data_IF_826295338533
#
_entry.id   IF_826295338533
#
_cell.length_a   1.000
_cell.length_b   1.000
_cell.length_c   1.000
_cell.angle_alpha   90.00
_cell.angle_beta   90.00
_cell.angle_gamma   90.00
#
_symmetry.space_group_name_H-M   'P 1'
#
loop_
_entity.id
_entity.type
_entity.pdbx_description
1 polymer ?
#
# COMPACT_ATOMS: atom_id res chain seq x y z
N UNK A 1 -9.78 9.56 -8.57
CA UNK A 1 -10.14 9.08 -7.17
C UNK A 1 -9.63 10.12 -6.09
N UNK A 2 -10.38 10.22 -4.91
CA UNK A 2 -9.79 11.07 -3.98
C UNK A 2 -9.16 10.40 -2.81
N UNK A 3 -7.79 9.56 -3.34
CA UNK A 3 -6.92 8.31 -2.80
C UNK A 3 -5.61 9.68 -2.23
N UNK A 4 -5.38 9.51 -0.60
CA UNK A 4 -4.59 10.06 -0.46
C UNK A 4 -3.39 9.39 0.17
N UNK A 5 -2.04 10.33 0.51
CA UNK A 5 -0.80 9.45 1.12
C UNK A 5 -1.46 9.03 2.45
N UNK A 6 -1.05 7.26 2.66
CA UNK A 6 -1.40 6.79 3.94
C UNK A 6 -3.02 5.84 3.80
N UNK A 7 -3.31 6.10 2.81
CA UNK A 7 -4.37 5.28 2.36
C UNK A 7 -4.36 4.15 1.96
N UNK A 8 -5.42 3.10 2.60
CA UNK A 8 -5.05 1.70 2.17
C UNK A 8 -6.00 1.20 0.74
N UNK A 9 -5.78 0.97 -0.37
CA UNK A 9 -6.54 1.08 -1.21
C UNK A 9 -6.72 -0.61 -1.47
N UNK A 10 -7.42 -0.83 -2.41
CA UNK A 10 -7.70 -2.54 -3.46
C UNK A 10 -7.28 -1.79 -4.96
N UNK A 11 -6.35 -2.75 -5.21
CA UNK A 11 -5.88 -2.43 -6.97
C UNK A 11 -6.20 -3.57 -7.50
N UNK A 12 -6.45 -3.42 -8.87
CA UNK A 12 -6.80 -4.24 -9.80
C UNK A 12 -5.63 -4.91 -9.84
N UNK A 13 -5.43 -6.16 -10.12
CA UNK A 13 -3.90 -6.67 -10.62
C UNK A 13 -4.56 -8.41 -11.33
N UNK A 14 -4.36 -8.01 -12.79
CA UNK A 14 -4.46 -9.14 -13.81
C UNK A 14 -3.75 -10.49 -13.19
N UNK A 15 -4.41 -11.58 -13.31
CA UNK A 15 -4.00 -13.09 -12.68
C UNK A 15 -2.95 -13.35 -14.27
N UNK A 16 -1.74 -14.09 -13.33
CA UNK A 16 -1.13 -14.86 -14.43
C UNK A 16 -1.44 -15.21 -16.01
N UNK A 17 -2.90 -15.96 -16.00
CA UNK A 17 -3.29 -16.26 -17.10
C UNK A 17 -4.50 -14.63 -17.71
N UNK A 18 -4.20 -13.78 -17.50
CA UNK A 18 -4.82 -12.25 -18.18
C UNK A 18 -6.65 -12.47 -18.06
N UNK A 19 -7.68 -13.37 -17.46
CA UNK A 19 -8.64 -13.79 -17.81
C UNK A 19 -9.97 -13.02 -16.22
N UNK A 20 -8.90 -12.68 -15.22
CA UNK A 20 -9.31 -12.27 -14.22
C UNK A 20 -8.59 -11.87 -13.39
N UNK A 21 -9.02 -10.89 -12.63
CA UNK A 21 -8.54 -9.95 -11.95
C UNK A 21 -8.21 -10.12 -10.34
N UNK A 22 -7.04 -9.67 -9.18
CA UNK A 22 -7.39 -9.49 -8.29
C UNK A 22 -7.28 -8.74 -7.47
N UNK A 23 -8.31 -8.35 -6.62
CA UNK A 23 -8.47 -6.90 -5.58
C UNK A 23 -6.91 -7.78 -4.75
N UNK A 24 -5.89 -6.35 -4.77
CA UNK A 24 -4.68 -7.07 -3.53
C UNK A 24 -4.68 -5.64 -3.04
N UNK A 25 -4.23 -5.55 -1.72
CA UNK A 25 -4.40 -4.20 -1.18
C UNK A 25 -2.71 -3.37 -1.23
N UNK A 26 -2.91 -2.26 -1.10
CA UNK A 26 -1.94 -1.65 -1.14
C UNK A 26 -1.46 -0.09 -0.71
N UNK A 27 -0.78 0.62 0.02
CA UNK A 27 -0.87 1.71 0.22
C UNK A 27 -0.01 2.57 -0.37
N UNK A 28 -1.03 3.67 -0.45
CA UNK A 28 -0.83 4.81 -0.87
C UNK A 28 0.43 5.76 -0.61
N UNK A 29 1.59 5.83 -1.14
CA UNK A 29 2.69 6.61 -0.77
C UNK A 29 3.46 7.62 -1.66
N UNK A 30 2.68 8.13 -2.59
CA UNK A 30 3.00 9.33 -3.42
C UNK A 30 2.25 10.45 -2.56
N UNK A 31 3.16 11.57 -2.70
CA UNK A 31 3.06 12.69 -1.79
C UNK A 31 1.77 13.17 -2.21
N UNK A 32 1.06 13.79 -1.47
CA UNK A 32 -0.40 14.66 -2.06
C UNK A 32 0.23 15.62 -2.81
N UNK A 33 -1.23 16.22 -4.13
CA UNK A 33 -0.98 16.84 -4.28
C UNK A 33 0.12 16.95 -5.74
N UNK A 34 1.10 15.86 -6.20
CA UNK A 34 1.67 15.56 -7.48
C UNK A 34 1.06 15.01 -8.58
N UNK A 35 -0.51 14.77 -8.50
CA UNK A 35 -1.05 13.96 -9.59
C UNK A 35 -2.03 15.29 -10.30
N UNK A 36 -1.71 16.01 -10.41
CA UNK A 36 -2.32 17.24 -11.30
C UNK A 36 -3.10 17.46 -12.48
N UNK A 37 -1.92 16.30 -13.10
CA UNK A 37 -2.13 16.33 -15.31
C UNK A 37 -2.39 14.38 -14.80
N UNK A 38 -1.97 13.75 -14.12
CA UNK A 38 -1.59 12.56 -13.90
C UNK A 38 -2.19 11.76 -13.36
N UNK A 39 -4.00 10.69 -13.78
CA UNK A 39 -4.47 10.05 -13.37
C UNK A 39 -3.74 8.82 -12.45
N UNK A 40 -2.64 9.13 -11.84
CA UNK A 40 -2.04 7.95 -11.36
C UNK A 40 -1.41 8.57 -10.01
N UNK A 41 -0.83 7.45 -9.14
CA UNK A 41 -0.51 7.70 -8.22
C UNK A 41 0.63 6.22 -7.54
N UNK A 42 1.60 6.61 -7.17
CA UNK A 42 2.61 5.59 -6.35
C UNK A 42 2.38 4.73 -4.82
N UNK A 43 1.81 3.34 -4.94
CA UNK A 43 1.80 2.76 -4.22
C UNK A 43 3.07 1.82 -3.72
N UNK A 44 2.88 1.36 -2.28
CA UNK A 44 3.47 0.05 -1.86
C UNK A 44 2.96 -0.92 -1.73
N UNK A 45 2.98 -2.34 -2.19
CA UNK A 45 2.03 -3.35 -1.81
C UNK A 45 2.01 -3.88 -0.90
N UNK A 46 1.14 -4.48 -0.20
CA UNK A 46 1.03 -5.29 0.73
C UNK A 46 0.79 -6.63 0.61
N UNK A 47 1.21 -7.80 1.73
CA UNK A 47 1.02 -8.79 1.73
C UNK A 47 0.51 -9.72 2.95
N UNK A 48 -0.06 -10.44 3.06
CA UNK A 48 -0.44 -11.57 4.57
C UNK A 48 0.19 -12.35 4.56
N UNK A 49 1.44 -12.83 3.47
CA UNK A 49 2.49 -13.50 3.60
C UNK A 49 3.50 -12.93 4.73
N UNK A 50 3.15 -13.39 6.07
CA UNK A 50 4.02 -13.19 6.94
C UNK A 50 5.54 -13.49 7.13
N UNK A 51 5.82 -14.37 6.13
CA UNK A 51 7.44 -14.95 6.03
C UNK A 51 8.11 -13.93 5.16
N UNK A 52 7.33 -12.65 4.09
CA UNK A 52 8.13 -11.32 4.42
C UNK A 52 8.42 -10.20 4.93
N UNK A 53 8.14 -10.70 6.55
CA UNK A 53 8.29 -9.71 7.36
C UNK A 53 9.89 -9.63 7.70
N UNK A 54 10.21 -8.95 8.62
CA UNK A 54 11.80 -9.04 9.37
C UNK A 54 12.71 -8.22 8.59
N UNK A 55 12.65 -6.99 7.73
CA UNK A 55 13.33 -6.43 7.29
C UNK A 55 13.01 -4.76 7.67
N UNK A 56 14.46 -3.93 7.81
CA UNK A 56 13.77 -2.49 7.83
C UNK A 56 13.17 -1.84 6.85
N UNK A 57 12.68 -2.34 5.28
CA UNK A 57 12.17 -1.91 4.36
C UNK A 57 10.77 -2.42 4.47
N UNK A 58 10.14 -3.57 5.43
CA UNK A 58 9.11 -3.69 5.50
C UNK A 58 8.65 -3.49 6.75
N UNK A 59 6.95 -3.05 6.61
CA UNK A 59 6.17 -2.47 7.42
C UNK A 59 5.36 -3.63 8.04
N UNK A 60 5.28 -3.91 9.75
CA UNK A 60 3.80 -4.90 9.76
C UNK A 60 2.77 -4.27 10.07
N UNK A 61 1.58 -4.46 9.83
CA UNK A 61 0.94 -3.91 10.63
C UNK A 61 -0.27 -5.29 11.01
N UNK A 62 -0.34 -5.18 12.28
CA UNK A 62 -1.11 -6.08 13.27
C UNK A 62 -2.53 -5.80 13.48
N UNK A 63 -3.23 -6.48 12.99
CA UNK A 63 -4.71 -6.11 13.11
C UNK A 63 -5.48 -6.10 14.57
N UNK A 64 -4.73 -6.69 15.22
CA UNK A 64 -5.24 -6.75 16.76
C UNK A 64 -4.58 -5.82 17.80
N UNK A 65 -4.33 -4.44 17.10
CA UNK A 65 -3.15 -3.61 17.72
C UNK A 65 -3.63 -2.91 17.38
N UNK A 66 -3.65 -1.22 18.18
CA UNK A 66 -3.26 0.12 17.77
C UNK A 66 -4.37 0.81 16.70
N UNK A 67 -3.12 1.16 15.68
CA UNK A 67 -3.97 1.50 14.23
C UNK A 67 -4.14 0.83 13.47
N UNK A 68 -4.30 -0.61 13.63
CA UNK A 68 -4.27 -1.60 12.44
C UNK A 68 -6.20 -1.28 12.03
N UNK A 69 -7.27 -1.34 12.87
CA UNK A 69 -8.80 -1.14 13.15
C UNK A 69 -8.38 -0.24 11.44
N UNK A 70 -8.44 0.55 12.09
CA UNK A 70 -8.23 2.22 10.60
C UNK A 70 -8.29 1.62 9.14
N UNK A 71 -6.74 0.42 9.02
CA UNK A 71 -6.11 0.31 7.69
C UNK A 71 -7.11 -0.70 6.94
N UNK A 72 -8.40 -1.07 7.70
CA UNK A 72 -9.38 -1.85 6.95
C UNK A 72 -8.96 -2.94 6.93
N UNK A 73 -7.61 -3.91 7.00
CA UNK A 73 -7.01 -4.85 6.67
C UNK A 73 -7.33 -6.08 7.50
N UNK A 74 -8.13 -7.12 6.84
CA UNK A 74 -8.45 -7.87 7.98
C UNK A 74 -7.63 -9.41 8.45
N UNK A 75 -6.13 -8.90 7.43
CA UNK A 75 -5.27 -10.05 8.38
C UNK A 75 -3.73 -9.22 8.69
N UNK A 76 -3.22 -10.04 9.27
CA UNK A 76 -1.92 -9.32 9.84
C UNK A 76 -0.98 -9.45 8.57
N UNK A 77 -0.53 -8.09 8.19
CA UNK A 77 -0.17 -7.83 6.81
C UNK A 77 1.06 -7.47 6.79
N UNK A 78 1.85 -7.38 6.00
CA UNK A 78 3.12 -6.46 5.34
C UNK A 78 3.34 -5.64 4.69
N UNK A 79 3.62 -4.34 4.75
CA UNK A 79 3.75 -3.51 3.61
C UNK A 79 5.13 -3.17 3.10
N UNK A 80 5.52 -3.81 2.06
CA UNK A 80 6.53 -3.90 1.34
C UNK A 80 6.77 -2.79 0.48
N UNK A 81 7.95 -1.66 1.54
CA UNK A 81 8.26 -0.62 0.64
C UNK A 81 9.21 -0.65 -0.30
N UNK A 82 9.76 -2.12 -0.67
CA UNK A 82 10.26 -2.33 -1.84
C UNK A 82 9.80 -3.03 -2.81
N UNK A 83 8.24 -2.53 -3.11
CA UNK A 83 7.68 -3.36 -3.96
C UNK A 83 6.43 -2.41 -4.65
N UNK A 84 7.37 -1.14 -4.93
CA UNK A 84 6.44 0.00 -5.24
C UNK A 84 5.54 -0.15 -6.68
N UNK A 85 4.69 0.63 -6.87
CA UNK A 85 3.85 0.47 -8.42
C UNK A 85 3.23 1.63 -8.68
N UNK A 86 3.33 2.07 -10.11
CA UNK A 86 2.48 3.32 -10.14
C UNK A 86 1.37 2.62 -11.01
N UNK A 87 0.65 3.22 -10.37
CA UNK A 87 -1.09 2.85 -10.56
C UNK A 87 -1.87 3.95 -11.33
N UNK A 88 -2.78 3.26 -11.86
CA UNK A 88 -3.85 4.55 -12.82
C UNK A 88 -5.09 4.68 -11.88
N UNK A 89 -5.71 5.58 -11.43
CA UNK A 89 -6.69 5.80 -10.86
C UNK A 89 -7.77 4.59 -11.01
N UNK A 90 -7.99 4.32 -12.86
CA UNK A 90 -8.95 3.30 -13.02
C UNK A 90 -8.70 2.04 -12.16
N UNK A 91 -7.38 1.90 -11.71
CA UNK A 91 -6.98 0.43 -11.13
C UNK A 91 -7.25 0.28 -9.62
N UNK A 92 -7.87 1.61 -9.22
CA UNK A 92 -7.96 1.32 -7.81
C UNK A 92 -9.33 0.89 -7.99
N UNK A 93 -9.89 -0.40 -7.07
CA UNK A 93 -11.13 -0.31 -6.82
C UNK A 93 -12.15 0.06 -5.67
N UNK A 94 -11.21 0.66 -4.67
CA UNK A 94 -11.54 0.93 -3.32
C UNK A 94 -10.75 1.65 -2.27
N UNK A 95 -10.96 2.63 -1.86
CA UNK A 95 -10.12 3.29 -0.29
C UNK A 95 -11.03 2.28 0.73
N UNK A 96 -9.85 1.37 1.39
CA UNK A 96 -10.62 0.67 2.61
C UNK A 96 -10.27 0.90 3.76
N UNK A 97 -9.37 2.12 3.97
CA UNK A 97 -8.82 2.29 5.65
C UNK A 97 -7.96 3.24 5.18
N UNK A 98 -7.34 3.64 6.21
CA UNK A 98 -6.20 4.43 6.29
C UNK A 98 -5.41 3.89 7.22
N UNK A 99 -3.81 3.87 6.80
CA UNK A 99 -2.48 3.52 8.13
C UNK A 99 -1.81 4.65 8.56
N UNK A 100 -1.95 5.00 9.75
CA UNK A 100 -1.91 6.35 10.46
C UNK A 100 0.21 6.13 10.88
N UNK A 101 0.64 4.88 10.64
CA UNK A 101 1.90 4.73 10.87
C UNK A 101 3.08 5.44 9.93
N UNK A 102 2.89 6.88 9.66
CA UNK A 102 3.11 7.55 8.39
C UNK A 102 4.97 7.48 8.73
N UNK A 103 5.32 7.34 10.09
CA UNK A 103 7.11 7.66 10.49
C UNK A 103 7.21 6.19 9.71
N UNK A 104 6.92 5.17 10.18
CA UNK A 104 7.36 3.85 9.89
C UNK A 104 7.36 3.55 8.53
N UNK A 105 6.61 4.20 7.82
CA UNK A 105 6.42 4.10 6.43
C UNK A 105 7.90 4.66 5.76
N UNK A 106 8.17 6.32 6.25
CA UNK A 106 9.07 6.80 5.60
C UNK A 106 10.65 6.32 6.35
N UNK A 107 10.44 5.72 7.41
CA UNK A 107 11.81 5.34 7.59
C UNK A 107 12.33 3.90 6.59
N UNK A 108 11.39 3.47 6.30
CA UNK A 108 11.42 2.20 5.45
C UNK A 108 11.65 2.62 3.99
N UNK A 109 11.01 3.63 3.36
CA UNK A 109 11.39 4.07 2.47
C UNK A 109 12.38 4.85 2.48
N UNK A 110 12.72 5.34 3.09
CA UNK A 110 14.11 6.33 3.03
C UNK A 110 15.58 5.24 3.28
N UNK A 111 15.26 3.56 3.68
CA UNK A 111 16.22 2.33 3.85
C UNK A 111 15.78 1.87 2.50
N UNK A 112 14.91 1.56 1.64
CA UNK A 112 14.41 1.28 0.60
C UNK A 112 15.27 2.03 -0.53
N UNK A 113 15.25 3.49 -0.27
CA UNK A 113 15.80 4.47 -1.56
C UNK A 113 16.66 4.94 -1.10
N UNK A 114 17.55 4.80 -0.02
CA UNK A 114 18.85 5.13 0.22
C UNK A 114 18.66 6.77 0.33
N UNK A 115 17.52 7.31 1.37
CA UNK A 115 17.25 8.83 1.20
C UNK A 115 17.67 9.35 2.94
#
# INVERSE_FOLDING_TARGET
MNCRRGDVVLVLSPDSNLRTSKRRPALVVQADGLDAHLAQTIVAMITSNMARAGHPNRVIVRVGSGSAPASGLLMDSVIMTDNLATVHYSEIDSVVGTFPGVDEIDAALRTTLAL
#
